data_IF_435487576025
#
_entry.id   IF_435487576025
#
_cell.length_a   1.000
_cell.length_b   1.000
_cell.length_c   1.000
_cell.angle_alpha   90.00
_cell.angle_beta   90.00
_cell.angle_gamma   90.00
#
_symmetry.space_group_name_H-M   'P 1'
#
loop_
_entity.id
_entity.type
_entity.pdbx_description
1 polymer ?
#
# COMPACT_ATOMS: atom_id res chain seq x y z
N UNK A 1 -47.72 -33.23 -117.57
CA UNK A 1 -47.14 -33.81 -116.22
C UNK A 1 -45.95 -31.94 -116.14
N UNK A 2 -45.69 -31.17 -117.06
CA UNK A 2 -44.56 -30.08 -116.50
C UNK A 2 -44.90 -29.44 -115.93
N UNK A 3 -46.12 -29.29 -116.65
CA UNK A 3 -47.15 -27.85 -115.82
C UNK A 3 -47.12 -28.46 -113.81
N UNK A 4 -47.54 -29.31 -113.43
CA UNK A 4 -47.58 -29.36 -111.80
C UNK A 4 -46.57 -29.13 -111.36
N UNK A 5 -45.63 -29.27 -112.03
CA UNK A 5 -44.21 -29.30 -111.50
C UNK A 5 -43.69 -27.81 -111.20
N UNK A 6 -43.89 -27.23 -112.09
CA UNK A 6 -43.50 -25.33 -112.29
C UNK A 6 -44.15 -24.99 -111.55
N UNK A 7 -45.61 -25.34 -110.96
CA UNK A 7 -46.43 -24.51 -109.79
C UNK A 7 -46.04 -25.02 -108.53
N UNK A 8 -45.86 -26.03 -108.87
CA UNK A 8 -45.21 -26.62 -107.27
C UNK A 8 -43.80 -26.09 -106.78
N UNK A 9 -42.86 -25.53 -107.68
CA UNK A 9 -41.33 -24.51 -106.93
C UNK A 9 -41.79 -23.20 -107.16
N UNK A 10 -43.22 -22.43 -107.88
CA UNK A 10 -43.70 -21.18 -107.85
C UNK A 10 -43.68 -21.22 -106.65
N UNK A 11 -44.59 -22.43 -105.71
CA UNK A 11 -45.83 -22.18 -104.89
C UNK A 11 -44.62 -22.29 -103.57
N UNK A 12 -43.55 -23.46 -103.43
CA UNK A 12 -42.77 -22.89 -102.45
C UNK A 12 -41.42 -21.88 -102.50
N UNK A 13 -41.04 -21.32 -103.54
CA UNK A 13 -40.46 -20.58 -103.43
C UNK A 13 -41.30 -19.08 -102.92
N UNK A 14 -42.69 -19.30 -102.89
CA UNK A 14 -43.29 -17.70 -102.37
C UNK A 14 -43.74 -17.95 -101.30
N UNK A 15 -43.45 -19.45 -100.86
CA UNK A 15 -44.15 -19.37 -99.63
C UNK A 15 -42.65 -19.10 -98.45
N UNK A 16 -41.56 -19.61 -99.26
CA UNK A 16 -40.08 -18.93 -98.58
C UNK A 16 -40.48 -17.19 -98.33
N UNK A 17 -40.53 -16.78 -99.30
CA UNK A 17 -40.29 -15.09 -99.15
C UNK A 17 -40.98 -14.07 -98.76
N UNK A 18 -41.70 -15.13 -98.11
CA UNK A 18 -43.26 -14.66 -96.76
C UNK A 18 -43.18 -14.97 -95.90
N UNK A 19 -41.67 -15.81 -95.49
CA UNK A 19 -41.08 -15.92 -93.95
C UNK A 19 -41.20 -14.51 -93.02
N UNK A 20 -42.08 -14.40 -92.17
CA UNK A 20 -42.46 -13.18 -91.45
C UNK A 20 -41.24 -13.47 -90.41
N UNK A 21 -40.19 -12.73 -90.15
CA UNK A 21 -39.05 -12.73 -89.32
C UNK A 21 -39.90 -12.26 -88.23
N UNK A 22 -39.89 -13.56 -86.77
CA UNK A 22 -40.03 -12.99 -85.66
C UNK A 22 -39.23 -12.49 -84.99
N UNK A 23 -40.04 -11.45 -84.74
CA UNK A 23 -39.15 -10.31 -84.38
C UNK A 23 -39.47 -11.07 -82.66
N UNK A 24 -38.31 -11.22 -82.59
CA UNK A 24 -37.85 -11.75 -81.11
C UNK A 24 -37.30 -10.31 -80.27
N UNK A 25 -38.11 -9.79 -79.68
CA UNK A 25 -38.17 -8.71 -78.96
C UNK A 25 -37.49 -8.88 -77.66
N UNK A 26 -36.00 -9.03 -77.16
CA UNK A 26 -35.73 -9.14 -75.75
C UNK A 26 -36.47 -8.42 -74.82
N UNK A 27 -36.69 -9.52 -74.03
CA UNK A 27 -37.44 -9.71 -72.84
C UNK A 27 -36.55 -9.14 -71.97
N UNK A 28 -36.84 -7.70 -71.99
CA UNK A 28 -36.77 -7.13 -70.71
C UNK A 28 -36.83 -7.54 -69.47
N UNK A 29 -35.80 -8.51 -68.97
CA UNK A 29 -36.02 -8.87 -67.71
C UNK A 29 -35.83 -7.86 -66.82
N UNK A 30 -37.36 -7.47 -66.02
CA UNK A 30 -37.69 -5.94 -65.34
C UNK A 30 -37.16 -6.81 -63.44
N UNK A 31 -35.73 -5.77 -63.01
CA UNK A 31 -34.87 -5.80 -62.26
C UNK A 31 -36.03 -5.82 -61.41
N UNK A 32 -35.79 -6.87 -60.02
CA UNK A 32 -36.63 -6.21 -59.08
C UNK A 32 -36.70 -5.01 -58.24
N UNK A 33 -37.31 -4.07 -57.92
CA UNK A 33 -36.74 -2.98 -57.41
C UNK A 33 -36.76 -3.11 -56.06
N UNK A 34 -35.51 -2.88 -55.56
CA UNK A 34 -35.33 -3.04 -54.25
C UNK A 34 -35.21 -1.71 -53.61
N UNK A 35 -36.19 -1.24 -52.30
CA UNK A 35 -35.59 -0.27 -51.37
C UNK A 35 -33.86 -0.21 -50.82
N UNK A 36 -33.44 0.81 -50.95
CA UNK A 36 -31.97 0.66 -50.04
C UNK A 36 -31.89 2.08 -49.75
N UNK A 37 -31.36 2.01 -48.07
CA UNK A 37 -30.76 3.28 -47.33
C UNK A 37 -29.62 3.06 -47.57
N UNK A 38 -29.22 4.33 -47.39
CA UNK A 38 -27.74 4.66 -47.75
C UNK A 38 -27.26 4.81 -46.16
N UNK A 39 -26.33 3.56 -45.70
CA UNK A 39 -26.16 3.95 -44.34
C UNK A 39 -25.14 5.53 -44.55
N UNK A 40 -25.36 6.18 -43.29
CA UNK A 40 -24.57 7.12 -43.21
C UNK A 40 -23.50 6.71 -41.62
N UNK A 41 -22.16 7.01 -41.85
CA UNK A 41 -21.76 7.04 -40.84
C UNK A 41 -21.68 7.99 -39.42
N UNK A 42 -22.32 7.86 -38.99
CA UNK A 42 -22.63 9.01 -37.45
C UNK A 42 -21.84 8.28 -36.16
N UNK A 43 -21.27 9.31 -35.34
CA UNK A 43 -20.53 9.45 -34.38
C UNK A 43 -21.57 9.13 -33.03
N UNK A 44 -22.08 7.70 -32.52
CA UNK A 44 -22.85 7.96 -31.48
C UNK A 44 -21.80 7.91 -29.89
N UNK A 45 -22.16 8.24 -29.46
CA UNK A 45 -21.44 8.98 -27.96
C UNK A 45 -22.55 8.15 -26.82
N UNK A 46 -21.65 6.51 -26.80
CA UNK A 46 -22.69 6.11 -25.13
C UNK A 46 -22.35 6.37 -23.73
N UNK A 47 -22.88 7.15 -22.99
CA UNK A 47 -22.99 7.13 -21.79
C UNK A 47 -23.26 6.22 -21.29
N UNK A 48 -22.36 5.44 -20.10
CA UNK A 48 -22.24 4.21 -19.49
C UNK A 48 -22.38 4.82 -18.00
N UNK A 49 -23.58 4.70 -17.14
CA UNK A 49 -23.64 5.10 -15.75
C UNK A 49 -23.46 3.56 -15.22
N UNK A 50 -22.53 3.54 -14.40
CA UNK A 50 -21.78 2.76 -13.80
C UNK A 50 -22.16 3.30 -11.79
N UNK A 51 -22.73 2.39 -10.87
CA UNK A 51 -22.29 2.95 -9.17
C UNK A 51 -21.47 1.66 -8.80
N UNK A 52 -20.88 2.18 -7.27
CA UNK A 52 -19.94 1.68 -7.17
C UNK A 52 -19.49 2.16 -5.49
N UNK A 53 -19.57 0.96 -5.13
CA UNK A 53 -18.96 1.79 -3.23
C UNK A 53 -17.29 1.72 -2.91
N UNK A 54 -17.18 2.31 -2.97
CA UNK A 54 -15.80 2.59 -2.40
C UNK A 54 -15.61 2.11 -0.98
N UNK A 55 -14.48 1.59 -1.40
CA UNK A 55 -14.33 0.54 0.31
C UNK A 55 -12.43 0.92 0.45
N UNK A 56 -12.26 1.49 1.56
CA UNK A 56 -10.57 1.03 2.28
C UNK A 56 -10.13 -0.33 1.64
N UNK A 57 -8.72 0.59 1.13
CA UNK A 57 -7.90 -1.36 0.87
C UNK A 57 -7.36 -1.17 2.04
N UNK A 58 -6.97 -0.60 3.57
CA UNK A 58 -7.02 -0.84 4.65
C UNK A 58 -7.66 -0.25 5.52
N UNK A 59 -7.61 -1.35 6.78
CA UNK A 59 -8.91 -0.59 7.52
C UNK A 59 -7.90 -1.16 9.16
N UNK A 60 -7.31 -0.28 10.34
CA UNK A 60 -6.88 -0.87 10.93
C UNK A 60 -8.05 -0.30 12.35
N UNK A 61 -7.22 -0.64 13.38
CA UNK A 61 -7.42 -0.32 14.73
C UNK A 61 -6.37 -0.68 15.58
N UNK A 62 -6.17 1.46 15.59
CA UNK A 62 -5.37 1.45 16.73
C UNK A 62 -5.55 1.79 18.26
N UNK A 63 -4.62 1.14 18.64
CA UNK A 63 -4.68 0.68 20.22
C UNK A 63 -3.44 1.81 20.88
N UNK A 64 -3.58 1.61 21.79
CA UNK A 64 -2.27 2.85 23.02
C UNK A 64 -1.77 1.35 23.29
N UNK A 65 -0.45 1.65 23.19
CA UNK A 65 0.23 0.73 23.68
C UNK A 65 0.72 1.02 25.42
N UNK A 66 0.06 1.93 26.22
CA UNK A 66 0.25 2.26 27.36
C UNK A 66 -1.31 2.76 28.18
N UNK A 67 -1.52 2.37 29.25
CA UNK A 67 -2.41 2.69 30.26
C UNK A 67 -2.16 3.78 30.65
N UNK A 68 -3.23 5.04 30.67
CA UNK A 68 -3.43 6.37 31.26
C UNK A 68 -4.63 7.13 30.94
N UNK A 69 -4.85 7.89 31.22
CA UNK A 69 -5.87 8.87 31.22
C UNK A 69 -5.57 9.80 29.72
N UNK A 70 -6.60 10.06 29.34
CA UNK A 70 -6.29 11.29 27.74
C UNK A 70 -6.33 12.33 28.17
N UNK A 71 -5.52 12.96 28.07
CA UNK A 71 -5.52 14.34 28.26
C UNK A 71 -5.58 15.24 27.77
N UNK A 72 -5.51 14.86 26.14
CA UNK A 72 -5.85 15.96 24.92
C UNK A 72 -6.13 14.24 24.06
N UNK A 73 -7.32 15.20 22.92
CA UNK A 73 -7.71 14.65 21.52
C UNK A 73 -7.45 15.73 20.32
N UNK A 74 -6.98 14.80 19.36
CA UNK A 74 -7.04 15.93 18.04
C UNK A 74 -7.65 16.40 16.84
N UNK A 75 -8.18 17.58 17.22
CA UNK A 75 -9.48 17.62 16.23
C UNK A 75 -9.12 16.94 14.98
N UNK A 76 -8.35 16.27 14.59
CA UNK A 76 -8.36 15.31 13.34
C UNK A 76 -8.49 13.93 13.88
N UNK A 77 -8.97 13.69 14.84
CA UNK A 77 -9.36 12.70 15.55
C UNK A 77 -10.57 12.36 15.24
N UNK A 78 -11.46 12.96 14.83
CA UNK A 78 -13.17 12.98 14.64
C UNK A 78 -13.54 12.01 13.26
N UNK A 79 -14.35 11.46 13.53
CA UNK A 79 -14.89 10.37 12.28
C UNK A 79 -15.15 11.49 10.82
N UNK A 80 -14.64 11.02 9.86
CA UNK A 80 -14.22 11.30 8.66
C UNK A 80 -13.24 12.40 8.18
N UNK A 81 -12.21 12.57 9.15
CA UNK A 81 -11.44 13.65 9.42
C UNK A 81 -10.05 12.88 8.97
N UNK A 82 -8.98 13.84 7.79
CA UNK A 82 -7.80 13.18 7.24
C UNK A 82 -6.67 13.64 8.48
N UNK A 83 -6.02 12.67 8.42
CA UNK A 83 -4.70 13.04 9.19
C UNK A 83 -3.92 12.17 8.11
N UNK A 84 -2.30 12.91 8.38
CA UNK A 84 -1.02 12.26 7.84
C UNK A 84 -0.44 11.54 8.95
N UNK A 85 0.64 10.71 8.49
CA UNK A 85 1.09 9.66 9.17
C UNK A 85 2.44 10.79 10.00
N UNK A 86 2.44 10.25 11.17
CA UNK A 86 3.39 10.67 11.96
C UNK A 86 2.38 11.84 13.42
N UNK A 87 0.98 12.44 12.52
CA UNK A 87 0.05 13.30 13.07
C UNK A 87 -0.25 12.64 14.95
N UNK A 88 -0.25 13.76 15.53
CA UNK A 88 -0.65 12.95 17.44
C UNK A 88 -2.29 13.19 16.75
N UNK A 89 -2.57 11.81 17.17
CA UNK A 89 -4.40 11.86 17.41
C UNK A 89 -4.36 11.84 18.25
N UNK A 90 -3.88 11.85 19.86
CA UNK A 90 -4.20 11.78 20.88
C UNK A 90 -2.94 11.42 22.29
N UNK A 91 -3.19 12.18 23.26
CA UNK A 91 -1.87 12.27 24.24
C UNK A 91 -2.61 11.56 25.37
N UNK A 92 -2.41 10.56 25.84
CA UNK A 92 -2.24 10.26 27.23
C UNK A 92 -0.98 11.18 28.63
N UNK A 93 -1.86 10.74 29.78
CA UNK A 93 -0.83 11.48 30.74
C UNK A 93 0.17 10.87 31.01
N UNK A 94 1.58 11.34 30.89
CA UNK A 94 3.11 11.22 30.50
C UNK A 94 3.72 11.49 32.03
N UNK A 95 2.84 11.75 33.27
CA UNK A 95 4.02 11.80 34.04
C UNK A 95 4.18 10.24 35.13
N UNK A 96 3.39 9.77 34.94
CA UNK A 96 3.92 8.25 35.87
C UNK A 96 5.34 7.80 35.15
N UNK A 97 5.44 7.84 33.30
CA UNK A 97 6.36 7.67 32.53
C UNK A 97 7.62 8.24 32.80
N UNK A 98 6.94 9.54 32.88
CA UNK A 98 8.28 10.45 32.92
C UNK A 98 9.08 10.00 33.98
N UNK A 99 8.34 10.09 35.18
CA UNK A 99 8.96 10.04 36.54
C UNK A 99 9.57 8.67 36.39
N UNK A 100 9.07 7.54 35.62
CA UNK A 100 9.90 5.99 35.62
C UNK A 100 10.95 6.40 34.96
N UNK A 101 11.39 7.10 33.82
CA UNK A 101 12.23 7.60 32.89
C UNK A 101 13.64 8.05 33.89
N UNK A 102 13.04 9.00 34.75
CA UNK A 102 13.98 9.96 35.86
C UNK A 102 14.49 9.05 36.66
N UNK A 103 13.90 7.50 37.31
CA UNK A 103 14.28 6.65 38.02
C UNK A 103 15.16 5.72 37.52
N UNK A 104 15.16 5.52 35.96
CA UNK A 104 15.86 4.86 35.39
C UNK A 104 17.41 5.14 34.99
N UNK A 105 17.41 6.57 34.22
CA UNK A 105 18.30 7.65 34.62
C UNK A 105 19.60 7.72 35.52
N UNK A 106 18.56 7.68 36.95
CA UNK A 106 19.33 7.67 37.85
C UNK A 106 20.03 6.70 38.34
N UNK A 107 19.49 5.46 38.13
CA UNK A 107 19.94 3.64 37.85
C UNK A 107 21.01 3.88 37.25
N UNK A 108 20.99 4.26 35.68
CA UNK A 108 22.30 4.15 34.75
C UNK A 108 23.35 5.21 35.10
N UNK A 109 23.39 6.16 35.57
CA UNK A 109 24.45 6.87 36.58
C UNK A 109 24.92 6.27 37.65
N UNK A 110 23.89 6.04 38.67
CA UNK A 110 24.84 4.91 39.41
C UNK A 110 25.72 3.61 39.18
N UNK A 111 25.30 3.05 37.94
CA UNK A 111 26.01 1.58 37.31
C UNK A 111 26.90 2.53 36.68
N UNK A 112 26.66 4.23 36.25
CA UNK A 112 28.20 4.14 35.41
C UNK A 112 29.28 4.18 36.58
N UNK A 113 28.98 5.19 37.70
CA UNK A 113 29.53 5.55 38.41
C UNK A 113 30.79 4.46 39.09
N UNK A 114 29.31 3.08 39.76
CA UNK A 114 30.70 1.30 39.73
C UNK A 114 30.76 1.33 39.34
N UNK A 115 30.97 1.14 37.74
CA UNK A 115 31.78 0.74 36.33
C UNK A 115 33.07 1.55 36.77
N UNK A 116 33.08 2.91 36.73
CA UNK A 116 34.25 4.01 37.18
C UNK A 116 35.40 3.56 38.13
N UNK A 117 34.24 3.43 39.62
CA UNK A 117 35.18 2.89 40.61
C UNK A 117 36.03 1.56 40.40
N UNK A 118 35.37 0.64 39.92
CA UNK A 118 35.64 -0.84 39.65
C UNK A 118 36.95 -0.76 38.68
N UNK A 119 36.32 0.21 37.36
CA UNK A 119 38.00 0.37 36.77
C UNK A 119 39.53 0.86 37.18
N UNK A 120 38.91 2.07 38.16
CA UNK A 120 40.06 2.58 38.70
C UNK A 120 40.79 1.65 39.95
N UNK A 121 40.00 1.04 40.85
CA UNK A 121 40.37 -0.40 41.31
C UNK A 121 41.16 -1.10 40.57
N UNK A 122 40.75 -1.82 39.82
CA UNK A 122 41.08 -2.83 38.61
C UNK A 122 43.18 -1.93 37.89
N UNK A 123 42.74 -0.92 37.80
CA UNK A 123 43.66 -0.07 37.68
C UNK A 123 45.18 -0.15 38.56
N UNK A 124 44.40 0.38 39.78
CA UNK A 124 45.45 0.47 40.79
C UNK A 124 46.40 -1.17 40.54
N UNK A 125 45.49 -1.92 41.02
CA UNK A 125 45.75 -3.48 40.95
C UNK A 125 46.87 -3.98 40.31
N UNK A 126 46.72 -3.52 38.87
CA UNK A 126 47.43 -3.89 37.69
C UNK A 126 48.89 -2.77 37.83
N UNK A 127 48.72 -1.20 38.50
CA UNK A 127 50.08 -0.72 38.80
C UNK A 127 50.88 -1.50 39.72
N UNK A 128 49.99 -1.58 40.86
CA UNK A 128 50.51 -2.64 42.29
C UNK A 128 51.81 -3.66 41.75
N UNK A 129 51.45 -4.45 40.81
CA UNK A 129 51.46 -5.90 40.44
C UNK A 129 52.75 -5.53 39.68
N UNK A 130 52.54 -4.61 38.64
CA UNK A 130 54.09 -3.57 37.61
C UNK A 130 55.13 -3.63 38.53
N UNK A 131 55.26 -2.67 39.62
CA UNK A 131 55.97 -2.36 40.36
C UNK A 131 56.58 -3.34 41.36
N UNK A 132 55.71 -4.61 41.69
CA UNK A 132 56.49 -5.55 42.11
C UNK A 132 57.04 -6.50 41.29
N UNK A 133 56.96 -6.03 40.29
CA UNK A 133 57.63 -7.25 39.12
C UNK A 133 57.44 -8.36 39.09
N UNK A 134 56.16 -8.95 39.53
CA UNK A 134 55.29 -10.05 39.53
C UNK A 134 54.43 -10.77 38.26
N UNK A 135 54.76 -9.94 36.98
CA UNK A 135 54.53 -10.39 35.43
C UNK A 135 52.49 -9.69 35.93
N UNK A 136 51.90 -10.15 35.27
CA UNK A 136 50.31 -10.14 35.05
C UNK A 136 49.66 -10.94 35.77
N UNK A 137 48.95 -9.82 36.82
CA UNK A 137 47.93 -10.71 37.71
C UNK A 137 47.02 -11.60 37.18
N UNK A 138 46.46 -12.46 37.77
CA UNK A 138 45.48 -13.67 37.29
C UNK A 138 44.45 -12.61 36.97
N UNK A 139 42.99 -13.41 35.98
CA UNK A 139 41.93 -12.56 36.05
C UNK A 139 41.18 -12.36 37.14
N UNK A 140 41.37 -13.36 38.53
CA UNK A 140 40.56 -12.75 39.41
C UNK A 140 41.19 -11.77 40.23
N UNK A 141 42.27 -11.94 40.58
CA UNK A 141 43.34 -10.67 40.97
C UNK A 141 43.35 -9.33 40.22
N UNK A 142 43.22 -9.60 38.93
CA UNK A 142 42.79 -8.12 38.08
C UNK A 142 41.72 -7.65 38.06
N UNK A 143 40.62 -7.97 39.25
CA UNK A 143 39.53 -7.47 39.37
C UNK A 143 38.34 -7.66 38.03
N UNK A 144 38.68 -9.09 36.96
CA UNK A 144 37.90 -9.01 36.18
C UNK A 144 36.39 -9.70 36.01
N UNK A 145 36.25 -10.18 36.67
CA UNK A 145 34.71 -10.92 37.21
C UNK A 145 33.97 -9.85 37.57
N UNK A 146 34.34 -8.36 38.34
CA UNK A 146 33.84 -7.43 39.05
C UNK A 146 33.85 -6.19 37.77
N UNK A 147 34.63 -5.97 36.82
CA UNK A 147 34.18 -5.35 35.74
C UNK A 147 33.34 -5.97 35.17
N UNK A 148 33.09 -6.88 34.86
CA UNK A 148 32.63 -7.71 34.09
C UNK A 148 31.05 -7.09 34.52
N UNK A 149 30.78 -8.01 35.66
CA UNK A 149 29.50 -7.88 36.46
C UNK A 149 29.43 -6.14 36.33
N UNK A 150 29.80 -5.20 36.50
CA UNK A 150 29.79 -3.59 36.91
C UNK A 150 29.25 -3.48 34.76
N UNK A 151 30.07 -3.81 34.23
CA UNK A 151 29.14 -3.97 32.72
C UNK A 151 28.15 -4.17 32.53
N UNK A 152 27.79 -5.28 32.75
CA UNK A 152 26.19 -5.68 32.50
C UNK A 152 25.64 -5.48 33.22
N UNK A 153 25.89 -4.54 34.64
CA UNK A 153 24.68 -3.72 35.47
C UNK A 153 24.46 -2.35 34.80
N UNK A 154 25.51 -1.95 34.38
CA UNK A 154 25.66 -0.87 33.52
C UNK A 154 24.77 -0.88 31.90
N UNK A 155 25.03 -1.97 31.28
CA UNK A 155 24.08 -2.36 30.02
C UNK A 155 22.58 -2.55 30.57
N UNK A 156 22.48 -3.64 32.00
CA UNK A 156 20.82 -3.52 32.13
C UNK A 156 20.01 -2.53 32.44
N UNK A 157 20.69 -1.38 33.28
CA UNK A 157 20.43 0.03 33.40
C UNK A 157 20.24 0.70 32.28
N UNK A 158 21.09 0.59 31.28
CA UNK A 158 20.81 1.53 29.78
C UNK A 158 19.52 0.76 29.13
N UNK A 159 19.15 -0.44 29.21
CA UNK A 159 18.34 -0.95 28.41
C UNK A 159 16.89 -1.10 29.30
N UNK A 160 16.89 -0.75 30.98
CA UNK A 160 16.03 -0.22 31.38
C UNK A 160 15.57 1.34 31.18
N UNK A 161 16.58 2.33 31.04
CA UNK A 161 16.43 3.19 30.54
C UNK A 161 15.68 3.29 29.47
N UNK A 162 16.34 2.87 28.25
CA UNK A 162 15.52 2.49 27.05
C UNK A 162 13.94 2.79 26.62
N UNK A 163 13.46 1.42 27.50
CA UNK A 163 12.64 1.14 27.82
C UNK A 163 11.23 2.01 28.83
N UNK A 164 11.14 2.36 29.58
CA UNK A 164 11.16 4.06 30.11
C UNK A 164 11.20 4.77 29.19
N UNK A 165 11.99 4.58 28.27
CA UNK A 165 11.82 6.46 27.08
C UNK A 165 10.97 5.80 26.41
N UNK A 166 10.90 4.81 25.41
CA UNK A 166 9.39 3.93 24.71
C UNK A 166 8.07 4.45 25.69
N UNK A 167 8.22 3.89 26.78
CA UNK A 167 6.64 4.18 27.18
C UNK A 167 6.22 5.75 27.17
N UNK A 168 7.24 6.62 27.40
CA UNK A 168 7.35 8.05 27.37
C UNK A 168 6.40 8.64 26.16
N UNK A 169 7.39 7.86 25.04
CA UNK A 169 7.26 8.49 23.34
C UNK A 169 5.80 7.42 23.13
N UNK A 170 5.24 6.45 23.41
CA UNK A 170 3.78 5.93 23.35
C UNK A 170 3.03 6.60 24.15
N UNK A 171 3.31 7.52 24.87
CA UNK A 171 2.17 7.90 25.46
C UNK A 171 1.42 9.18 24.30
N UNK A 172 2.08 9.42 23.11
CA UNK A 172 1.88 10.07 22.33
C UNK A 172 1.24 9.21 21.14
N UNK A 173 -0.15 9.19 21.09
CA UNK A 173 -0.57 8.14 19.75
C UNK A 173 -0.59 8.63 18.62
N UNK A 174 0.09 8.75 17.59
CA UNK A 174 0.45 8.61 16.04
C UNK A 174 -0.15 8.06 14.97
N UNK A 175 -0.63 8.25 14.03
CA UNK A 175 -0.79 7.67 13.12
C UNK A 175 0.18 7.25 12.31
N UNK A 176 -0.39 5.81 12.14
CA UNK A 176 1.07 5.12 11.84
C UNK A 176 1.13 4.81 9.48
N UNK A 177 0.28 6.05 9.23
CA UNK A 177 -0.11 6.33 7.82
C UNK A 177 -0.83 7.57 7.39
N UNK A 178 -1.00 7.92 6.13
CA UNK A 178 -1.73 8.78 5.61
C UNK A 178 -3.35 8.24 5.79
N UNK A 179 -4.04 8.62 6.35
CA UNK A 179 -5.62 8.16 6.15
C UNK A 179 -6.58 9.10 6.76
N UNK A 180 -7.90 8.10 6.82
CA UNK A 180 -9.18 9.24 7.08
C UNK A 180 -9.42 8.16 8.20
N UNK A 181 -10.01 8.72 9.34
CA UNK A 181 -10.55 8.50 10.72
C UNK A 181 -12.16 7.65 10.17
N UNK A 182 -12.17 6.08 10.18
CA UNK A 182 -13.58 6.17 10.26
C UNK A 182 -14.14 5.94 11.56
N UNK A 183 -13.59 5.79 13.01
CA UNK A 183 -14.81 6.15 13.80
C UNK A 183 -13.83 6.05 15.02
N UNK A 184 -13.91 6.81 16.01
CA UNK A 184 -13.26 7.39 17.18
C UNK A 184 -13.84 7.34 18.20
N UNK A 185 -13.53 6.53 19.25
CA UNK A 185 -14.68 5.89 20.28
C UNK A 185 -13.72 6.59 22.14
N UNK A 186 -12.94 7.14 21.75
CA UNK A 186 -11.78 8.12 22.55
C UNK A 186 -12.74 9.60 22.60
N UNK A 187 -12.80 9.30 24.68
CA UNK A 187 -13.08 11.10 24.61
C UNK A 187 -12.04 11.55 25.77
N UNK A 188 -11.61 12.81 25.84
CA UNK A 188 -10.84 13.15 26.86
C UNK A 188 -11.78 12.71 28.44
N UNK A 189 -11.38 12.43 29.71
CA UNK A 189 -11.44 12.28 30.52
C UNK A 189 -11.48 13.19 31.80
#
# INVERSE_FOLDING_TARGET
TLGVLVAGVVSTTLTIKFKTKADSKPTERKLPSVRVVAAKPESHTFRIQSQGTALPRTTIRLVSEVSGKVVSVSEKFDAGQIFKNDDVLLTIDSRDYELALAQAEATVAQADLRLQMEEKEAAVVRREWQLLNQGKPSGLQAREPQLAQARAALAAAKAAKEAAQRNVERCEVRAPFDGMVAKAVVRPG
#
